data_IF_616520060785
#
_entry.id   IF_616520060785
#
_cell.length_a   1.000
_cell.length_b   1.000
_cell.length_c   1.000
_cell.angle_alpha   90.00
_cell.angle_beta   90.00
_cell.angle_gamma   90.00
#
_symmetry.space_group_name_H-M   'P 1'
#
loop_
_entity.id
_entity.type
_entity.pdbx_description
1 polymer ?
#
# COMPACT_ATOMS: atom_id res chain seq x y z
N UNK A 1 16.60 -2.88 -27.52
CA UNK A 1 15.98 -3.49 -26.33
C UNK A 1 14.76 -3.56 -27.10
N UNK A 2 13.92 -5.50 -27.04
CA UNK A 2 13.08 -5.44 -28.18
C UNK A 2 11.62 -5.40 -27.81
N UNK A 3 10.97 -5.20 -28.00
CA UNK A 3 9.06 -4.88 -27.10
C UNK A 3 8.29 -6.15 -26.66
N UNK A 4 9.08 -7.44 -27.01
CA UNK A 4 8.49 -8.56 -25.86
C UNK A 4 9.48 -8.54 -24.91
N UNK A 5 10.82 -7.41 -24.35
CA UNK A 5 11.37 -7.81 -23.13
C UNK A 5 10.80 -7.33 -22.20
N UNK A 6 10.45 -5.79 -22.92
CA UNK A 6 9.48 -4.99 -22.09
C UNK A 6 8.40 -5.42 -21.52
N UNK A 7 7.40 -6.03 -22.10
CA UNK A 7 6.45 -6.62 -21.68
C UNK A 7 6.52 -7.57 -20.49
N UNK A 8 7.43 -8.61 -20.54
CA UNK A 8 8.10 -9.48 -19.70
C UNK A 8 8.41 -8.70 -18.78
N UNK A 9 8.94 -7.74 -18.38
CA UNK A 9 9.25 -7.16 -17.50
C UNK A 9 8.14 -6.50 -16.66
N UNK A 10 7.12 -5.84 -17.66
CA UNK A 10 6.13 -5.42 -16.36
C UNK A 10 4.95 -6.47 -15.86
N UNK A 11 5.10 -7.77 -16.97
CA UNK A 11 4.01 -8.40 -16.42
C UNK A 11 4.61 -9.06 -14.98
N UNK A 12 6.11 -8.98 -14.98
CA UNK A 12 6.74 -9.31 -13.39
C UNK A 12 7.09 -8.33 -12.23
N UNK A 13 6.81 -7.28 -12.48
CA UNK A 13 6.47 -6.22 -11.88
C UNK A 13 5.07 -6.60 -11.19
N UNK A 14 4.42 -7.16 -12.00
CA UNK A 14 2.88 -6.88 -11.63
C UNK A 14 2.82 -7.74 -10.72
N UNK A 15 3.10 -9.09 -11.45
CA UNK A 15 2.97 -10.31 -10.57
C UNK A 15 3.42 -10.70 -9.02
N UNK A 16 4.79 -9.10 -9.08
CA UNK A 16 5.44 -9.16 -8.02
C UNK A 16 4.45 -8.59 -7.16
N UNK A 17 3.77 -7.52 -7.18
CA UNK A 17 2.82 -6.23 -6.33
C UNK A 17 1.78 -7.32 -6.17
N UNK A 18 1.13 -8.39 -7.06
CA UNK A 18 -0.05 -9.16 -6.68
C UNK A 18 0.60 -10.66 -6.08
N UNK A 19 1.67 -10.84 -6.00
CA UNK A 19 2.24 -11.41 -4.76
C UNK A 19 2.74 -10.51 -3.22
N UNK A 20 2.27 -9.44 -3.75
CA UNK A 20 2.47 -8.88 -2.20
C UNK A 20 1.42 -8.30 -1.41
N UNK A 21 -0.01 -8.12 -2.51
CA UNK A 21 -1.31 -8.14 -2.15
C UNK A 21 -1.83 -9.23 -1.69
N UNK A 22 -1.20 -10.31 -1.92
CA UNK A 22 -1.77 -12.09 -1.85
C UNK A 22 -1.58 -11.95 -0.35
N UNK A 23 -0.18 -11.89 0.08
CA UNK A 23 0.22 -11.46 1.19
C UNK A 23 0.33 -11.08 2.31
N UNK A 24 0.06 -9.64 1.84
CA UNK A 24 -1.20 -9.17 3.20
C UNK A 24 -2.57 -9.20 3.29
N UNK A 25 -3.65 -9.43 2.43
CA UNK A 25 -4.59 -10.16 2.24
C UNK A 25 -5.10 -11.29 3.45
N UNK A 26 -3.60 -12.27 3.40
CA UNK A 26 -3.43 -13.38 3.98
C UNK A 26 -3.64 -12.82 5.43
N UNK A 27 -2.53 -11.92 5.77
CA UNK A 27 -2.02 -11.70 6.49
C UNK A 27 -3.23 -11.02 7.74
N UNK A 28 -4.17 -9.82 6.44
CA UNK A 28 -5.13 -9.48 7.15
C UNK A 28 -6.46 -10.72 7.88
N UNK A 29 -6.60 -11.35 6.69
CA UNK A 29 -7.96 -12.90 7.39
C UNK A 29 -7.02 -13.19 7.98
N UNK A 30 -5.84 -13.69 8.68
CA UNK A 30 -5.29 -14.10 10.17
C UNK A 30 -5.45 -13.23 11.61
N UNK A 31 -5.95 -11.57 11.08
CA UNK A 31 -5.99 -10.57 11.91
C UNK A 31 -6.87 -9.42 12.00
N UNK A 32 -8.22 -10.33 11.33
CA UNK A 32 -9.25 -9.34 11.15
C UNK A 32 -9.60 -8.40 12.68
N UNK A 33 -9.60 -8.44 13.60
CA UNK A 33 -9.25 -7.48 14.67
C UNK A 33 -8.61 -5.86 14.46
N UNK A 34 -7.38 -6.18 13.77
CA UNK A 34 -6.71 -5.03 13.51
C UNK A 34 -7.46 -4.12 12.74
N UNK A 35 -8.15 -4.75 11.64
CA UNK A 35 -8.69 -4.24 10.86
C UNK A 35 -9.63 -3.39 11.05
N UNK A 36 -10.57 -4.29 11.76
CA UNK A 36 -11.89 -3.51 12.84
C UNK A 36 -11.43 -2.18 13.92
N UNK A 37 -10.48 -2.09 14.61
CA UNK A 37 -9.66 -1.36 15.02
C UNK A 37 -8.99 -0.04 13.89
N UNK A 38 -8.05 -0.36 12.85
CA UNK A 38 -7.53 0.35 11.92
C UNK A 38 -9.18 1.27 11.43
N UNK A 39 -10.11 0.32 11.19
CA UNK A 39 -11.56 1.59 10.73
C UNK A 39 -12.14 2.23 11.70
N UNK A 40 -12.46 1.73 12.81
CA UNK A 40 -13.20 2.38 14.04
C UNK A 40 -12.12 4.03 13.99
N UNK A 41 -10.54 3.54 14.60
CA UNK A 41 -9.81 4.74 14.73
C UNK A 41 -9.76 5.62 13.51
N UNK A 42 -10.00 4.98 12.41
CA UNK A 42 -10.05 5.69 10.80
C UNK A 42 -10.88 6.76 10.82
N UNK A 43 -12.29 6.15 10.97
CA UNK A 43 -13.78 6.79 11.23
C UNK A 43 -14.13 7.74 12.74
N UNK A 44 -13.04 7.90 13.66
CA UNK A 44 -13.32 8.79 14.97
C UNK A 44 -12.59 9.98 14.26
N UNK A 45 -11.35 9.38 13.49
CA UNK A 45 -10.17 10.55 13.43
C UNK A 45 -10.92 11.76 12.38
N UNK A 46 -12.00 11.12 10.86
CA UNK A 46 -12.80 11.57 10.45
C UNK A 46 -13.46 12.57 10.88
N UNK A 47 -14.12 11.93 11.57
CA UNK A 47 -15.42 12.54 12.81
C UNK A 47 -15.09 13.74 13.49
N UNK A 48 -13.98 13.75 13.64
CA UNK A 48 -13.02 15.18 14.43
C UNK A 48 -12.88 16.05 13.76
N UNK A 49 -12.96 15.91 12.47
CA UNK A 49 -13.02 17.08 11.18
C UNK A 49 -11.61 16.92 10.32
N UNK A 50 -11.27 15.97 11.04
CA UNK A 50 -9.56 15.70 9.89
C UNK A 50 -9.49 15.51 8.58
N UNK A 51 -9.06 16.39 7.74
CA UNK A 51 -9.34 15.88 6.24
C UNK A 51 -8.10 15.08 6.03
N UNK A 52 -7.03 14.96 6.68
CA UNK A 52 -5.79 14.45 6.10
C UNK A 52 -5.55 13.53 7.64
N UNK A 53 -4.60 12.33 7.64
CA UNK A 53 -4.52 11.66 8.64
C UNK A 53 -3.31 10.91 8.30
N UNK A 54 -2.68 10.44 9.56
CA UNK A 54 -1.50 9.28 9.38
C UNK A 54 -1.71 8.34 9.43
N UNK A 55 -1.29 6.97 9.02
CA UNK A 55 -1.79 5.42 8.91
C UNK A 55 -0.96 5.10 10.04
N UNK A 56 -0.09 5.24 10.34
CA UNK A 56 0.92 5.38 10.80
C UNK A 56 0.54 5.80 12.50
N UNK A 57 0.07 6.66 12.64
CA UNK A 57 -0.26 7.07 13.84
C UNK A 57 -1.03 6.00 14.30
N UNK A 58 -2.23 5.83 13.25
CA UNK A 58 -3.55 4.83 13.66
C UNK A 58 -2.74 3.28 14.16
N UNK A 59 -1.81 2.94 13.11
CA UNK A 59 -1.58 1.90 13.79
C UNK A 59 -0.60 1.42 14.69
N UNK A 60 0.43 2.97 14.98
CA UNK A 60 1.05 2.60 16.75
C UNK A 60 0.20 3.02 17.48
N UNK A 61 -0.71 3.26 17.82
CA UNK A 61 -2.18 3.51 18.67
C UNK A 61 -2.25 2.23 19.05
N UNK A 62 -2.81 1.35 17.30
CA UNK A 62 -3.15 -0.51 17.79
C UNK A 62 -2.50 -1.23 18.75
N UNK A 63 -0.91 -0.70 17.92
CA UNK A 63 0.31 -1.24 18.59
C UNK A 63 0.95 -1.27 20.18
N UNK A 64 -0.02 -0.35 20.67
CA UNK A 64 0.28 0.21 22.13
C UNK A 64 -0.55 -0.31 23.02
N UNK A 65 -2.48 -0.49 22.23
CA UNK A 65 -3.54 -1.05 23.07
C UNK A 65 -3.28 -2.42 23.07
N UNK A 66 -2.83 -2.85 22.22
CA UNK A 66 -2.79 -4.16 21.99
C UNK A 66 -1.20 -4.22 22.56
N UNK A 67 -0.75 -5.30 23.67
CA UNK A 67 0.63 -5.80 24.07
C UNK A 67 1.07 -6.28 23.25
N UNK A 68 1.15 -6.36 21.75
CA UNK A 68 1.74 -6.64 20.12
C UNK A 68 3.14 -6.54 20.43
N UNK A 69 3.86 -7.39 21.79
CA UNK A 69 5.31 -7.87 21.73
C UNK A 69 4.82 -9.37 21.39
N UNK A 70 5.44 -9.98 20.38
CA UNK A 70 5.77 -11.54 20.50
C UNK A 70 6.60 -10.96 21.02
N UNK A 71 6.69 -12.73 21.92
CA UNK A 71 8.10 -12.97 22.78
C UNK A 71 9.26 -12.62 22.31
N UNK A 72 9.40 -12.77 20.60
CA UNK A 72 10.33 -12.69 19.82
C UNK A 72 10.76 -11.31 19.13
N UNK A 73 10.08 -10.30 19.95
CA UNK A 73 9.92 -8.63 18.94
C UNK A 73 9.58 -8.08 17.94
N UNK A 74 8.88 -9.20 16.76
CA UNK A 74 8.68 -9.20 15.93
C UNK A 74 6.92 -8.43 16.16
N UNK A 75 6.92 -6.58 15.51
CA UNK A 75 5.69 -5.92 15.74
C UNK A 75 4.50 -7.04 14.69
N UNK A 76 3.42 -7.14 15.06
CA UNK A 76 2.46 -8.16 14.64
C UNK A 76 2.23 -7.41 13.10
N UNK A 77 2.00 -5.91 13.32
CA UNK A 77 1.79 -4.56 12.18
C UNK A 77 3.33 -4.42 11.47
N UNK A 78 3.74 -4.38 10.29
CA UNK A 78 5.05 -4.01 9.77
C UNK A 78 4.74 -2.48 9.13
N UNK A 79 5.83 -1.93 8.95
CA UNK A 79 5.65 -0.87 8.06
C UNK A 79 5.11 -0.87 7.08
N UNK A 80 5.22 -2.12 6.04
CA UNK A 80 4.84 -2.33 4.75
C UNK A 80 3.15 -2.99 5.24
N UNK A 81 2.78 -3.16 5.98
CA UNK A 81 1.50 -3.72 5.77
C UNK A 81 0.58 -2.44 6.51
N UNK A 82 1.46 -1.28 6.96
CA UNK A 82 0.62 0.00 7.27
C UNK A 82 0.10 0.61 5.70
N UNK A 83 0.72 0.14 4.84
CA UNK A 83 0.96 1.49 3.71
C UNK A 83 -0.35 0.67 2.93
N UNK A 84 -0.66 -0.66 3.27
CA UNK A 84 -1.82 -2.04 2.74
C UNK A 84 -2.92 -1.41 3.48
N UNK A 85 -2.99 -1.48 4.70
CA UNK A 85 -3.96 -0.77 5.20
C UNK A 85 -4.25 0.06 4.96
N UNK A 86 -4.03 1.11 4.78
CA UNK A 86 -4.08 2.42 4.35
C UNK A 86 -5.09 2.27 2.62
N UNK A 87 -4.00 1.67 1.63
CA UNK A 87 -4.84 1.38 0.26
C UNK A 87 -5.94 0.49 0.69
N UNK A 88 -6.30 -0.44 1.35
CA UNK A 88 -7.21 -1.01 1.81
C UNK A 88 -8.69 -0.44 2.17
N UNK A 89 -8.09 0.78 2.87
CA UNK A 89 -9.34 1.35 3.38
C UNK A 89 -9.80 2.63 2.46
N UNK A 90 -9.10 3.08 1.93
CA UNK A 90 -9.54 3.71 0.60
C UNK A 90 -10.61 2.55 -0.67
N UNK A 91 -9.86 1.75 -0.88
CA UNK A 91 -10.52 0.67 -1.67
C UNK A 91 -12.08 0.26 -0.85
N UNK A 92 -11.97 0.11 0.77
CA UNK A 92 -13.49 -0.23 1.17
C UNK A 92 -14.29 1.02 1.24
N UNK A 93 -13.74 2.42 1.27
CA UNK A 93 -14.57 3.71 1.80
C UNK A 93 -13.93 4.65 1.10
N UNK A 94 -14.33 4.68 -0.51
CA UNK A 94 -14.31 5.14 -1.44
C UNK A 94 -14.25 6.45 -1.24
N UNK A 95 -15.48 6.87 -0.73
CA UNK A 95 -15.87 8.53 -0.20
C UNK A 95 -14.40 9.18 0.56
N UNK A 96 -13.75 8.30 1.19
CA UNK A 96 -12.64 8.67 2.20
C UNK A 96 -11.18 8.60 1.44
N UNK A 97 -11.39 8.40 0.19
CA UNK A 97 -10.00 8.13 -0.57
C UNK A 97 -9.54 9.95 -0.25
N UNK A 98 -8.08 9.74 -0.32
CA UNK A 98 -7.24 11.13 0.10
C UNK A 98 -6.84 11.11 1.74
N UNK A 99 -8.00 10.44 2.26
CA UNK A 99 -7.71 10.87 3.52
C UNK A 99 -6.06 10.58 4.52
N UNK A 100 -5.81 9.46 3.84
CA UNK A 100 -4.27 8.82 4.08
C UNK A 100 -3.67 9.49 2.63
N UNK A 101 -2.53 9.86 3.35
CA UNK A 101 -1.59 10.41 2.44
C UNK A 101 -0.49 8.71 1.86
N UNK A 102 -0.96 8.30 0.73
CA UNK A 102 -0.22 7.61 0.17
C UNK A 102 0.76 7.42 -0.66
N UNK A 103 2.03 6.83 -0.98
CA UNK A 103 2.67 7.17 -2.60
C UNK A 103 2.90 5.35 -3.10
N UNK A 104 3.12 5.62 -4.28
CA UNK A 104 3.55 4.86 -4.99
C UNK A 104 4.25 3.80 -4.61
N UNK A 105 3.78 2.20 -4.72
CA UNK A 105 4.35 1.63 -4.40
C UNK A 105 6.35 1.77 -5.62
N UNK A 106 6.74 0.65 -5.04
CA UNK A 106 8.53 0.67 -6.21
C UNK A 106 7.62 0.22 -6.97
N UNK A 107 6.97 -0.93 -7.40
CA UNK A 107 6.71 -1.85 -8.87
C UNK A 107 5.90 -0.80 -9.27
N UNK A 108 4.43 0.40 -8.89
CA UNK A 108 3.96 0.51 -9.45
C UNK A 108 4.43 1.93 -9.76
N UNK A 109 5.52 2.62 -9.10
CA UNK A 109 6.45 3.61 -9.97
C UNK A 109 7.36 3.13 -10.94
N UNK A 110 8.00 1.74 -11.04
CA UNK A 110 8.47 1.01 -12.11
C UNK A 110 7.92 0.67 -13.58
N UNK A 111 6.51 0.28 -13.18
CA UNK A 111 5.61 0.23 -14.24
C UNK A 111 5.47 1.85 -14.59
N UNK A 112 5.24 2.46 -13.65
CA UNK A 112 4.76 3.83 -15.01
C UNK A 112 5.97 4.45 -15.72
N UNK A 113 6.81 4.05 -14.97
CA UNK A 113 8.52 4.74 -15.59
C UNK A 113 8.54 4.21 -16.83
N UNK A 114 8.16 2.61 -16.98
CA UNK A 114 8.45 1.57 -18.30
C UNK A 114 7.38 1.89 -19.11
N UNK A 115 5.82 2.61 -18.53
CA UNK A 115 5.02 2.51 -19.45
C UNK A 115 5.17 4.46 -20.38
N UNK A 116 5.46 5.09 -19.30
CA UNK A 116 5.82 6.21 -19.55
C UNK A 116 7.33 7.05 -20.71
N UNK A 117 8.17 5.73 -21.09
CA UNK A 117 8.97 6.03 -22.36
C UNK A 117 8.47 5.88 -23.22
N UNK A 118 8.20 6.90 -24.34
CA UNK A 118 8.00 6.78 -25.42
C UNK A 118 9.60 5.94 -25.94
N UNK A 119 9.22 5.22 -27.16
CA UNK A 119 10.34 4.39 -27.31
C UNK A 119 10.72 5.61 -28.25
N UNK A 120 12.60 5.56 -27.65
CA UNK A 120 13.50 6.52 -28.15
C UNK A 120 13.80 6.48 -29.43
N UNK A 121 13.12 6.23 -30.44
CA UNK A 121 13.17 6.14 -32.02
C UNK A 121 13.56 7.95 -32.70
N UNK A 122 14.80 7.77 -32.48
CA UNK A 122 15.44 8.60 -33.86
C UNK A 122 15.00 10.21 -33.81
N UNK A 123 15.16 11.50 -33.58
CA UNK A 123 15.62 12.38 -34.22
C UNK A 123 16.66 13.23 -33.88
N UNK A 124 17.89 12.67 -34.45
CA UNK A 124 19.43 13.24 -34.78
C UNK A 124 19.57 12.88 -36.02
N UNK A 125 18.70 13.99 -37.02
CA UNK A 125 19.12 13.60 -38.47
C UNK A 125 18.85 14.98 -38.52
N UNK A 126 19.09 16.58 -38.49
CA UNK A 126 19.58 17.30 -38.96
C UNK A 126 20.57 18.35 -38.98
#
# INVERSE_FOLDING_TARGET
MSHEHYKSTVDMLQSRLDARRKRFLKWLSENPDVWIEFVNLSLMAIRSGRKHYSAWLIAARIRCDREIMSSDGDYKISNERIGWLARYFHHKYPDHKGFYKTRPLKEEKQIEELLARPNNVVQLHR
#
